data_IF_971485125509
#
_entry.id   IF_971485125509
#
_cell.length_a   1.000
_cell.length_b   1.000
_cell.length_c   1.000
_cell.angle_alpha   90.00
_cell.angle_beta   90.00
_cell.angle_gamma   90.00
#
_symmetry.space_group_name_H-M   'P 1'
#
loop_
_entity.id
_entity.type
_entity.pdbx_description
1 polymer ?
#
# COMPACT_ATOMS: atom_id res chain seq x y z
N UNK A 1 19.67 -14.69 22.75
CA UNK A 1 18.59 -15.51 22.26
C UNK A 1 17.38 -14.21 21.09
N UNK A 2 18.06 -15.24 20.27
CA UNK A 2 17.75 -14.72 18.84
C UNK A 2 15.85 -13.80 18.63
N UNK A 3 16.24 -12.84 18.27
CA UNK A 3 15.21 -11.65 17.54
C UNK A 3 14.52 -11.89 16.12
N UNK A 4 15.17 -13.01 16.09
CA UNK A 4 14.87 -13.45 14.75
C UNK A 4 13.35 -13.99 14.61
N UNK A 5 13.19 -15.02 15.41
CA UNK A 5 11.83 -15.59 15.43
C UNK A 5 11.13 -15.05 15.68
N UNK A 6 10.69 -13.62 16.24
CA UNK A 6 9.80 -12.73 16.86
C UNK A 6 9.69 -12.35 15.49
N UNK A 7 10.60 -11.34 14.99
CA UNK A 7 10.82 -10.61 13.79
C UNK A 7 10.07 -11.17 12.48
N UNK A 8 10.41 -12.59 12.00
CA UNK A 8 9.81 -13.29 11.22
C UNK A 8 8.30 -13.37 11.41
N UNK A 9 7.54 -13.70 12.52
CA UNK A 9 6.17 -13.68 13.08
C UNK A 9 5.85 -12.11 12.52
N UNK A 10 6.26 -11.39 13.06
CA UNK A 10 5.27 -9.80 12.47
C UNK A 10 5.48 -9.64 11.41
N UNK A 11 6.78 -10.38 10.63
CA UNK A 11 6.84 -9.98 8.95
C UNK A 11 5.29 -10.45 8.16
N UNK A 12 5.26 -12.05 8.98
CA UNK A 12 4.48 -12.86 8.17
C UNK A 12 2.99 -12.21 8.36
N UNK A 13 3.13 -11.53 9.38
CA UNK A 13 1.23 -11.00 9.55
C UNK A 13 1.34 -9.80 8.95
N UNK A 14 2.34 -9.40 8.80
CA UNK A 14 2.44 -7.68 8.02
C UNK A 14 2.01 -7.75 6.77
N UNK A 15 2.59 -8.93 5.69
CA UNK A 15 2.49 -9.77 4.80
C UNK A 15 1.20 -9.93 4.34
N UNK A 16 0.29 -10.92 5.27
CA UNK A 16 -1.06 -11.42 5.35
C UNK A 16 -1.71 -10.30 5.67
N UNK A 17 -1.38 -9.47 5.85
CA UNK A 17 -2.54 -8.28 6.30
C UNK A 17 -2.08 -7.57 5.15
N UNK A 18 -1.08 -7.34 4.48
CA UNK A 18 -1.08 -6.22 3.26
C UNK A 18 -1.75 -7.65 1.92
N UNK A 19 -1.98 -8.78 1.90
CA UNK A 19 -2.48 -9.73 0.62
C UNK A 19 -3.42 -9.27 0.90
N UNK A 20 -4.20 -10.00 2.09
CA UNK A 20 -5.70 -9.93 2.54
C UNK A 20 -6.50 -9.00 2.46
N UNK A 21 -5.99 -7.70 3.17
CA UNK A 21 -6.61 -6.50 3.11
C UNK A 21 -6.59 -5.60 2.08
N UNK A 22 -5.25 -4.91 2.38
CA UNK A 22 -4.93 -3.85 1.87
C UNK A 22 -4.42 -4.07 0.17
N UNK A 23 -3.88 -5.15 -0.41
CA UNK A 23 -4.13 -5.07 -1.62
C UNK A 23 -5.17 -5.26 -2.50
N UNK A 24 -6.38 -5.97 -2.15
CA UNK A 24 -7.84 -6.35 -2.31
C UNK A 24 -8.37 -4.89 -2.83
N UNK A 25 -8.00 -3.94 -1.84
CA UNK A 25 -8.60 -2.47 -2.06
C UNK A 25 -8.11 -1.47 -2.36
N UNK A 26 -6.91 -1.51 -2.92
CA UNK A 26 -6.26 -0.80 -3.72
C UNK A 26 -6.16 -1.36 -5.08
N UNK A 27 -6.48 -2.24 -5.28
CA UNK A 27 -7.06 -3.36 -6.79
C UNK A 27 -8.52 -2.65 -7.28
N UNK A 28 -9.11 -2.45 -6.31
CA UNK A 28 -10.39 -2.20 -6.48
C UNK A 28 -10.57 -0.62 -6.60
N UNK A 29 -10.05 -0.14 -5.87
CA UNK A 29 -9.47 1.64 -6.17
C UNK A 29 -9.44 1.95 -7.77
N UNK A 30 -8.45 1.28 -7.52
CA UNK A 30 -7.26 1.36 -9.21
C UNK A 30 -8.64 1.24 -10.08
N UNK A 31 -9.17 0.01 -9.86
CA UNK A 31 -10.39 -0.50 -11.14
C UNK A 31 -11.21 0.86 -10.99
N UNK A 32 -11.63 1.64 -10.32
CA UNK A 32 -12.44 2.96 -10.43
C UNK A 32 -11.93 3.80 -10.97
N UNK A 33 -10.92 3.99 -10.45
CA UNK A 33 -9.99 5.38 -11.44
C UNK A 33 -9.72 5.36 -12.46
N UNK A 34 -9.54 3.80 -12.74
CA UNK A 34 -9.42 3.94 -14.48
C UNK A 34 -10.60 3.94 -15.28
N UNK A 35 -12.08 3.69 -14.76
CA UNK A 35 -13.06 3.53 -15.25
C UNK A 35 -13.57 5.13 -15.19
N UNK A 36 -12.55 6.43 -14.91
CA UNK A 36 -12.93 7.45 -14.41
C UNK A 36 -13.67 8.43 -13.21
N UNK A 37 -13.68 7.46 -11.87
CA UNK A 37 -14.28 7.32 -10.64
C UNK A 37 -13.52 8.95 -10.15
N UNK A 38 -14.33 9.68 -9.57
CA UNK A 38 -13.15 10.39 -8.59
C UNK A 38 -13.30 9.63 -7.07
N UNK A 39 -12.21 10.33 -6.13
CA UNK A 39 -12.00 9.40 -4.88
C UNK A 39 -13.23 10.05 -4.15
N UNK A 40 -13.69 9.45 -3.33
CA UNK A 40 -14.57 10.06 -2.06
C UNK A 40 -13.63 10.41 -0.99
N UNK A 41 -14.36 11.33 -0.11
CA UNK A 41 -13.36 11.16 1.18
C UNK A 41 -13.05 10.46 1.58
N UNK A 42 -13.85 9.34 1.79
CA UNK A 42 -13.47 7.76 2.58
C UNK A 42 -12.12 7.10 1.76
N UNK A 43 -12.05 7.77 0.32
CA UNK A 43 -10.90 6.91 -0.14
C UNK A 43 -9.87 7.96 0.01
N UNK A 44 -9.76 8.74 0.04
CA UNK A 44 -8.73 9.88 0.62
C UNK A 44 -8.03 9.64 1.36
N UNK A 45 -9.08 9.57 2.41
CA UNK A 45 -8.69 8.96 4.24
C UNK A 45 -8.15 7.97 4.41
N UNK A 46 -8.73 6.93 4.03
CA UNK A 46 -7.94 5.60 3.42
C UNK A 46 -6.21 5.90 2.89
N UNK A 47 -5.79 6.28 2.13
CA UNK A 47 -4.57 6.73 1.03
C UNK A 47 -4.08 7.33 2.01
N UNK A 48 -4.81 8.29 2.58
CA UNK A 48 -3.55 9.04 4.07
C UNK A 48 -3.36 8.25 5.07
N UNK A 49 -4.22 7.23 5.09
CA UNK A 49 -3.81 5.73 6.47
C UNK A 49 -2.39 5.22 5.85
N UNK A 50 -3.00 4.42 4.72
CA UNK A 50 -1.78 3.83 4.07
C UNK A 50 -0.40 4.45 3.84
N UNK A 51 -0.01 5.71 3.83
CA UNK A 51 0.87 6.88 3.38
C UNK A 51 1.77 7.00 4.93
N UNK A 52 0.82 7.33 5.60
CA UNK A 52 1.10 7.56 7.08
C UNK A 52 2.25 6.26 7.85
N UNK A 53 1.92 5.13 7.53
CA UNK A 53 2.60 3.36 7.59
C UNK A 53 3.18 3.57 6.57
N UNK A 54 3.46 4.08 5.29
CA UNK A 54 4.80 3.98 4.09
C UNK A 54 6.04 4.16 4.93
N UNK A 55 6.33 5.15 5.96
CA UNK A 55 7.63 5.66 6.63
C UNK A 55 8.22 4.81 7.78
N UNK A 56 6.76 3.45 8.08
CA UNK A 56 7.55 2.37 9.12
C UNK A 56 7.94 0.76 8.06
N UNK A 57 7.74 1.59 6.64
CA UNK A 57 7.82 0.24 6.03
C UNK A 57 9.16 0.51 5.49
N UNK A 58 9.52 1.41 5.05
CA UNK A 58 11.19 1.80 5.04
C UNK A 58 12.24 1.31 5.86
N UNK A 59 11.84 1.30 7.32
CA UNK A 59 12.45 0.43 8.16
C UNK A 59 12.92 -0.84 7.84
N UNK A 60 11.49 -1.34 7.38
CA UNK A 60 11.56 -3.12 7.03
C UNK A 60 12.13 -3.58 6.39
N UNK A 61 12.24 -2.61 5.01
CA UNK A 61 12.73 -2.77 3.62
C UNK A 61 14.24 -2.96 3.96
N UNK A 62 14.57 -1.54 5.06
CA UNK A 62 16.13 -2.21 4.91
C UNK A 62 16.70 -3.29 5.59
N UNK A 63 15.39 -3.55 6.55
CA UNK A 63 15.85 -4.85 7.68
C UNK A 63 16.30 -6.14 6.94
N UNK A 64 14.50 -6.11 5.51
CA UNK A 64 14.70 -7.53 4.87
C UNK A 64 14.75 -6.74 3.39
N UNK A 65 15.70 -7.31 2.56
CA UNK A 65 16.05 -6.11 1.41
C UNK A 65 14.90 -6.95 0.31
N UNK A 66 14.65 -8.61 0.90
CA UNK A 66 13.93 -8.98 -0.13
C UNK A 66 12.17 -8.84 -0.23
N UNK A 67 12.11 -8.05 0.59
CA UNK A 67 10.70 -7.64 0.65
C UNK A 67 10.85 -6.25 -0.78
N UNK A 68 11.77 -5.77 -0.90
CA UNK A 68 12.21 -3.98 -1.63
C UNK A 68 11.30 -3.85 -2.96
N UNK A 69 11.28 -5.15 -3.33
CA UNK A 69 10.34 -5.53 -4.78
C UNK A 69 8.85 -5.84 -4.46
N UNK A 70 8.58 -5.68 -3.76
CA UNK A 70 7.09 -6.40 -3.30
C UNK A 70 6.52 -4.71 -2.80
N UNK A 71 7.79 -4.26 -1.84
CA UNK A 71 7.25 -3.15 -1.56
C UNK A 71 7.15 -1.44 -2.54
N UNK A 72 7.90 -1.67 -3.07
CA UNK A 72 8.17 -0.82 -4.73
C UNK A 72 6.84 -1.09 -5.53
N UNK A 73 6.68 -2.19 -5.68
CA UNK A 73 5.44 -2.47 -6.94
C UNK A 73 4.02 -1.75 -5.70
N UNK A 74 4.04 -2.47 -4.06
CA UNK A 74 2.78 -1.33 -3.97
C UNK A 74 2.80 0.10 -4.05
N UNK A 75 4.38 0.71 -3.90
CA UNK A 75 4.41 1.95 -3.74
C UNK A 75 3.74 3.14 -5.27
N UNK A 76 4.12 1.91 -6.22
CA UNK A 76 3.61 2.40 -7.73
C UNK A 76 1.97 1.77 -7.74
N UNK A 77 1.35 1.05 -7.52
CA UNK A 77 0.32 1.02 -7.53
C UNK A 77 -0.39 1.93 -6.56
N UNK A 78 0.48 2.56 -5.16
CA UNK A 78 -0.89 3.66 -5.08
C UNK A 78 -0.59 4.95 -5.89
N UNK A 79 0.96 5.23 -6.77
CA UNK A 79 1.15 6.07 -7.04
C UNK A 79 0.15 6.17 -8.31
N UNK A 80 0.09 5.27 -9.18
CA UNK A 80 -0.72 5.29 -10.14
C UNK A 80 -2.27 4.84 -10.04
N UNK A 81 -3.10 4.95 -8.81
CA UNK A 81 -4.32 5.15 -8.06
C UNK A 81 -4.33 7.08 -8.08
N UNK A 82 -3.76 7.81 -7.35
CA UNK A 82 -3.20 8.57 -6.71
C UNK A 82 -3.17 9.94 -8.45
N UNK A 83 -2.60 9.37 -9.17
CA UNK A 83 -1.90 9.94 -10.21
C UNK A 83 -3.29 9.95 -11.60
N UNK A 84 -3.91 9.05 -11.60
CA UNK A 84 -5.49 8.73 -12.27
C UNK A 84 -6.65 9.69 -11.61
N UNK A 85 -6.64 9.09 -10.11
CA UNK A 85 -7.64 10.06 -9.22
C UNK A 85 -7.40 11.98 -9.61
N UNK A 86 -6.59 12.25 -9.79
CA UNK A 86 -6.36 13.47 -9.99
C UNK A 86 -6.69 13.93 -11.28
N UNK A 87 -6.47 13.22 -12.49
CA UNK A 87 -6.83 13.38 -13.67
C UNK A 87 -8.10 13.24 -13.50
N UNK A 88 -8.95 12.06 -13.17
CA UNK A 88 -10.08 12.24 -13.02
C UNK A 88 -11.50 13.69 -12.19
N UNK A 89 -10.37 13.95 -11.68
CA UNK A 89 -10.87 15.30 -11.08
C UNK A 89 -10.64 16.62 -11.60
N UNK A 90 -9.99 16.52 -12.96
CA UNK A 90 -9.93 17.84 -14.10
C UNK A 90 -10.67 17.76 -15.36
N UNK A 91 -11.36 16.32 -15.73
CA UNK A 91 -12.53 16.23 -15.99
C UNK A 91 -13.89 16.82 -15.79
#
# INVERSE_FOLDING_TARGET
>A
MSNSAKDEGVIAALLERFEKQRLPRAIALKDRVDAGEKLSQVDIDYLKLVFQDANKVQLLVSKYPEYEQLVAQAFHLYHQITEKALQNEQT
#
